data_IF_141671300265
#
_entry.id   IF_141671300265
#
_cell.length_a   1.000
_cell.length_b   1.000
_cell.length_c   1.000
_cell.angle_alpha   90.00
_cell.angle_beta   90.00
_cell.angle_gamma   90.00
#
_symmetry.space_group_name_H-M   'P 1'
#
loop_
_entity.id
_entity.type
_entity.pdbx_description
1 polymer ?
#
# COMPACT_ATOMS: atom_id res chain seq x y z
N UNK A 1 -2.76 16.04 2.55
CA UNK A 1 -3.38 15.52 1.18
C UNK A 1 -3.19 14.16 1.55
N UNK A 2 -4.16 13.25 1.03
CA UNK A 2 -4.83 11.47 1.37
C UNK A 2 -3.71 10.81 0.50
N UNK A 3 -3.19 9.56 1.06
CA UNK A 3 -2.22 8.87 0.14
C UNK A 3 -2.00 7.99 -0.82
N UNK A 4 -3.82 8.09 -1.15
CA UNK A 4 -4.25 8.28 -1.98
C UNK A 4 -3.76 8.80 -3.52
N UNK A 5 -4.15 9.86 -3.13
CA UNK A 5 -4.00 11.35 -4.20
C UNK A 5 -2.51 11.53 -3.84
N UNK A 6 -1.33 10.76 -3.50
CA UNK A 6 0.07 10.56 -3.92
C UNK A 6 0.07 9.80 -4.60
N UNK A 7 -0.75 8.79 -4.37
CA UNK A 7 -0.12 7.61 -5.15
C UNK A 7 -0.99 7.83 -6.91
N UNK A 8 -1.71 8.60 -7.42
CA UNK A 8 -2.37 9.14 -8.73
C UNK A 8 -1.22 9.76 -9.31
N UNK A 9 -0.09 10.97 -8.65
CA UNK A 9 0.50 11.35 -9.30
C UNK A 9 2.18 10.50 -9.52
N UNK A 10 2.08 9.32 -8.97
CA UNK A 10 3.45 8.83 -9.58
C UNK A 10 3.78 7.86 -10.74
N UNK A 11 5.00 8.92 -11.23
CA UNK A 11 5.16 8.05 -12.60
C UNK A 11 5.70 6.11 -12.50
N UNK A 12 5.94 5.71 -13.85
CA UNK A 12 5.90 4.40 -13.48
C UNK A 12 6.88 4.02 -12.89
N UNK A 13 7.78 4.70 -12.68
CA UNK A 13 9.30 4.20 -11.92
C UNK A 13 8.95 4.11 -10.29
N UNK A 14 8.29 4.72 -9.92
CA UNK A 14 8.17 5.30 -8.80
C UNK A 14 6.88 4.67 -8.52
N UNK A 15 6.01 3.94 -9.11
CA UNK A 15 4.62 2.54 -9.20
C UNK A 15 5.09 1.64 -8.43
N UNK A 16 6.61 1.21 -9.77
CA UNK A 16 7.21 -0.17 -9.56
C UNK A 16 8.19 -0.17 -8.47
N UNK A 17 8.61 0.85 -7.63
CA UNK A 17 9.22 0.82 -6.88
C UNK A 17 8.40 0.56 -5.37
N UNK A 18 7.19 1.12 -5.19
CA UNK A 18 6.06 0.89 -4.18
C UNK A 18 5.84 0.20 -4.45
N UNK A 19 5.26 -0.71 -5.23
CA UNK A 19 4.89 -1.75 -5.32
C UNK A 19 6.29 -2.93 -5.04
N UNK A 20 7.01 -2.87 -4.97
CA UNK A 20 8.74 -3.80 -4.63
C UNK A 20 8.18 -3.70 -3.42
N UNK A 21 8.31 -2.77 -2.80
CA UNK A 21 8.26 -2.49 -1.16
C UNK A 21 7.50 -3.19 -0.50
N UNK A 22 6.27 -2.97 -1.03
CA UNK A 22 5.10 -3.34 -0.86
C UNK A 22 4.96 -5.05 -0.65
N UNK A 23 5.49 -5.68 -1.43
CA UNK A 23 5.44 -7.00 -1.91
C UNK A 23 6.31 -7.70 -1.09
N UNK A 24 7.66 -6.77 -0.92
CA UNK A 24 8.85 -7.49 -0.31
C UNK A 24 8.32 -7.76 1.10
N UNK A 25 7.57 -6.21 1.78
CA UNK A 25 7.34 -5.89 3.01
C UNK A 25 8.69 -4.93 3.89
N UNK A 26 9.70 -4.95 2.96
CA UNK A 26 10.85 -4.32 3.17
C UNK A 26 11.94 -5.00 2.19
N UNK A 27 12.64 -3.85 2.08
CA UNK A 27 13.79 -4.01 1.45
C UNK A 27 14.89 -3.00 1.66
N UNK A 28 16.39 -3.48 1.59
CA UNK A 28 17.22 -3.01 1.74
C UNK A 28 17.53 -1.75 0.52
N UNK A 29 17.62 -0.49 0.61
CA UNK A 29 17.94 0.47 -0.31
C UNK A 29 18.93 -0.03 -1.52
N UNK A 30 19.99 -0.69 -1.27
CA UNK A 30 21.04 -1.19 -2.02
C UNK A 30 20.58 -2.55 -3.25
N UNK A 31 19.69 -3.03 -2.24
CA UNK A 31 18.95 -4.08 -3.01
C UNK A 31 17.74 -3.16 -4.29
N UNK A 32 16.96 -2.33 -3.76
CA UNK A 32 15.84 -1.58 -4.51
C UNK A 32 16.46 -1.74 -5.66
N UNK A 33 17.18 -0.73 -6.25
CA UNK A 33 17.63 -0.62 -7.98
C UNK A 33 18.18 -1.64 -8.69
N UNK A 34 18.80 -2.65 -7.84
CA UNK A 34 19.47 -4.10 -8.12
C UNK A 34 17.75 -4.66 -8.80
N UNK A 35 17.16 -5.08 -7.85
CA UNK A 35 15.69 -5.56 -8.30
C UNK A 35 14.94 -4.41 -9.26
N UNK A 36 15.01 -3.23 -9.39
CA UNK A 36 13.97 -2.72 -10.32
C UNK A 36 14.65 -2.55 -11.75
N UNK A 37 15.90 -3.15 -11.72
CA UNK A 37 17.02 -2.86 -12.88
C UNK A 37 17.32 -1.32 -13.14
N UNK A 38 17.53 -0.51 -12.04
CA UNK A 38 18.01 0.76 -12.49
C UNK A 38 18.96 1.29 -12.01
N UNK A 39 19.94 2.09 -12.27
CA UNK A 39 20.88 3.08 -11.66
C UNK A 39 20.49 3.57 -10.58
N UNK A 40 21.91 3.71 -9.44
CA UNK A 40 21.75 3.46 -8.06
C UNK A 40 21.38 4.82 -7.64
N UNK A 41 21.58 5.91 -8.82
CA UNK A 41 21.35 7.59 -9.40
C UNK A 41 19.55 7.55 -9.50
N UNK A 42 19.47 6.75 -10.02
CA UNK A 42 17.75 6.80 -10.03
C UNK A 42 17.14 6.09 -9.32
N UNK A 43 17.60 5.01 -8.82
CA UNK A 43 16.86 4.39 -7.34
C UNK A 43 16.81 5.38 -6.16
N UNK A 44 17.68 6.27 -6.31
CA UNK A 44 17.68 7.04 -5.04
C UNK A 44 16.66 8.32 -5.22
N UNK A 45 16.72 8.62 -6.37
CA UNK A 45 15.31 9.66 -6.41
C UNK A 45 14.19 9.14 -6.54
N UNK A 46 14.30 7.68 -6.97
CA UNK A 46 12.60 7.06 -6.38
C UNK A 46 12.61 7.07 -5.30
N UNK A 47 13.49 6.52 -4.33
CA UNK A 47 13.18 6.38 -2.65
C UNK A 47 13.10 7.32 -2.14
N UNK A 48 13.68 8.55 -2.39
CA UNK A 48 13.69 9.87 -2.16
C UNK A 48 12.15 10.86 -2.03
N UNK A 49 11.64 10.67 -3.65
CA UNK A 49 10.30 11.29 -3.89
C UNK A 49 9.33 10.49 -2.78
N UNK A 50 9.56 8.85 -2.88
CA UNK A 50 8.08 8.18 -2.14
C UNK A 50 8.61 8.39 -0.54
N UNK A 51 9.26 8.87 -0.25
CA UNK A 51 9.84 8.98 1.41
C UNK A 51 8.87 10.35 1.25
N UNK A 52 9.07 11.36 0.93
CA UNK A 52 8.72 12.89 0.45
C UNK A 52 6.79 12.63 0.66
N UNK A 53 6.64 11.72 -0.16
CA UNK A 53 4.97 11.73 -0.29
C UNK A 53 4.68 10.91 0.45
N UNK A 54 5.33 9.95 1.59
CA UNK A 54 5.01 9.84 2.73
C UNK A 54 4.91 8.21 2.36
N UNK A 55 5.08 7.74 1.62
CA UNK A 55 4.57 6.41 1.04
C UNK A 55 5.35 5.08 1.61
N UNK A 56 7.23 5.42 1.46
CA UNK A 56 7.63 4.42 2.70
C UNK A 56 7.96 5.42 3.31
N UNK A 57 9.07 4.20 4.27
CA UNK A 57 9.97 5.00 4.92
C UNK A 57 11.36 4.55 5.16
N UNK A 58 11.99 5.10 6.09
CA UNK A 58 13.98 4.83 5.66
C UNK A 58 14.14 4.54 6.82
N UNK A 59 14.70 3.30 7.42
CA UNK A 59 15.23 3.45 9.09
C UNK A 59 17.22 2.95 8.57
N UNK A 60 17.88 3.88 8.58
CA UNK A 60 19.42 3.46 8.79
C UNK A 60 19.64 2.23 8.87
N UNK A 61 20.63 1.75 8.54
CA UNK A 61 21.00 -0.04 8.68
C UNK A 61 22.43 -0.48 8.15
N UNK A 62 22.96 -1.61 8.67
CA UNK A 62 24.39 -1.67 7.99
C UNK A 62 23.50 -3.43 6.88
N UNK A 63 24.07 -3.39 5.85
CA UNK A 63 23.51 -4.68 4.93
C UNK A 63 25.01 -5.09 4.41
N UNK A 64 25.47 -6.44 4.41
CA UNK A 64 26.77 -6.82 3.62
C UNK A 64 28.14 -6.24 4.32
N UNK A 65 27.73 -4.85 5.58
CA UNK A 65 28.87 -4.27 6.03
C UNK A 65 29.21 -2.83 5.54
N UNK A 66 27.93 -2.85 4.90
CA UNK A 66 27.84 -1.33 3.96
C UNK A 66 26.71 -0.20 4.74
N UNK A 67 27.01 0.52 4.98
CA UNK A 67 25.64 1.51 5.72
C UNK A 67 25.21 1.94 4.64
N UNK A 68 23.31 1.72 4.64
CA UNK A 68 22.51 1.69 3.88
C UNK A 68 21.23 2.36 4.41
N UNK A 69 19.73 1.81 3.39
CA UNK A 69 18.69 2.14 4.53
C UNK A 69 17.42 1.06 4.16
N UNK A 70 17.09 0.41 5.08
CA UNK A 70 16.01 -0.30 5.26
C UNK A 70 14.63 0.21 5.07
N UNK A 71 14.26 -0.02 3.44
CA UNK A 71 12.90 1.14 3.05
C UNK A 71 11.36 0.02 3.57
N UNK A 72 10.62 0.69 4.30
CA UNK A 72 9.39 -0.18 4.53
C UNK A 72 8.27 0.49 3.72
N UNK A 73 6.71 0.05 3.85
CA UNK A 73 5.69 0.92 3.35
C UNK A 73 5.54 1.59 4.49
N UNK A 74 5.04 3.09 4.26
CA UNK A 74 4.28 3.64 4.99
C UNK A 74 2.69 2.63 5.55
N UNK A 75 2.56 2.84 6.81
CA UNK A 75 1.19 2.77 7.13
C UNK A 75 -0.06 3.48 6.08
N UNK A 76 -0.62 2.68 5.74
CA UNK A 76 -2.04 3.12 4.82
C UNK A 76 -2.65 3.37 5.53
N UNK A 77 -3.63 4.55 5.49
CA UNK A 77 -4.37 5.04 6.01
C UNK A 77 -5.69 4.53 5.19
N UNK A 78 -6.15 3.30 5.42
CA UNK A 78 -6.86 2.54 4.64
C UNK A 78 -8.23 2.82 4.97
N UNK A 79 -8.85 3.52 3.99
CA UNK A 79 -10.54 3.78 4.34
C UNK A 79 -11.55 2.49 4.35
N UNK A 80 -11.68 1.90 5.54
CA UNK A 80 -12.80 0.83 5.60
C UNK A 80 -14.19 1.19 5.77
N UNK A 81 -14.28 2.23 5.87
CA UNK A 81 -15.89 2.45 5.49
C UNK A 81 -16.67 2.10 3.95
N UNK A 82 -15.77 2.00 2.70
CA UNK A 82 -16.71 1.42 1.96
C UNK A 82 -16.80 -0.42 1.97
N UNK A 83 -15.63 -1.33 3.13
CA UNK A 83 -16.49 -2.38 3.13
C UNK A 83 -17.67 -2.00 4.64
N UNK A 84 -18.32 -1.23 5.28
CA UNK A 84 -19.20 -1.41 6.08
C UNK A 84 -20.44 -0.84 5.33
N UNK A 85 -21.45 -1.16 5.90
CA UNK A 85 -22.84 -0.77 5.75
C UNK A 85 -23.56 -0.56 7.51
N UNK A 86 -23.47 0.75 7.55
CA UNK A 86 -23.43 1.04 9.26
C UNK A 86 -22.26 0.27 10.13
N UNK A 87 -23.28 -0.37 11.29
CA UNK A 87 -22.20 -1.09 11.75
C UNK A 87 -21.42 -2.82 11.34
N UNK A 88 -21.98 -3.04 10.01
CA UNK A 88 -21.92 -4.27 9.75
C UNK A 88 -20.69 -4.41 8.35
N UNK A 89 -19.91 -5.26 8.61
CA UNK A 89 -18.87 -5.56 7.67
C UNK A 89 -19.35 -6.04 6.30
N UNK A 90 -18.91 -5.98 5.10
CA UNK A 90 -19.37 -6.51 3.93
C UNK A 90 -19.20 -8.20 4.19
N UNK A 91 -20.45 -9.07 4.07
CA UNK A 91 -20.31 -10.41 4.35
C UNK A 91 -19.25 -10.83 3.15
N UNK A 92 -18.61 -10.43 2.08
CA UNK A 92 -17.60 -11.03 1.15
C UNK A 92 -16.54 -10.74 1.91
N UNK A 93 -15.83 -10.32 2.91
CA UNK A 93 -14.90 -10.16 3.60
C UNK A 93 -14.43 -11.45 4.69
N UNK A 94 -13.34 -12.36 3.73
CA UNK A 94 -12.95 -13.47 4.66
C UNK A 94 -13.83 -14.96 4.51
N UNK A 95 -15.18 -15.03 3.81
CA UNK A 95 -15.31 -16.15 3.48
C UNK A 95 -15.00 -16.62 1.99
N UNK A 96 -14.74 -17.69 2.30
CA UNK A 96 -14.17 -18.20 0.66
C UNK A 96 -15.52 -18.97 -0.01
N UNK A 97 -16.83 -19.20 0.38
CA UNK A 97 -17.95 -19.20 -0.40
C UNK A 97 -18.83 -17.66 -0.68
N UNK A 98 -18.72 -17.57 -1.44
CA UNK A 98 -19.82 -16.03 -1.97
C UNK A 98 -20.95 -16.59 -2.42
N UNK A 99 -21.83 -16.01 -1.65
CA UNK A 99 -23.14 -16.62 -1.16
C UNK A 99 -23.79 -14.75 -1.92
N UNK A 100 -24.04 -14.73 -3.17
CA UNK A 100 -24.91 -13.58 -3.62
C UNK A 100 -26.10 -13.19 -3.34
N UNK A 101 -26.94 -14.55 -2.68
CA UNK A 101 -28.56 -14.58 -2.48
C UNK A 101 -28.42 -14.70 -0.46
N UNK A 102 -27.33 -14.59 0.30
CA UNK A 102 -27.29 -14.61 1.56
C UNK A 102 -28.18 -13.41 2.06
N UNK A 103 -29.03 -13.33 3.35
CA UNK A 103 -29.58 -12.80 4.05
C UNK A 103 -28.55 -11.64 4.95
N UNK A 104 -27.90 -11.97 5.03
CA UNK A 104 -26.43 -10.99 5.17
C UNK A 104 -25.78 -10.18 3.91
N UNK A 105 -25.72 -10.60 3.10
CA UNK A 105 -25.56 -9.64 1.91
C UNK A 105 -26.85 -8.49 1.59
N UNK A 106 -28.01 -9.34 1.71
CA UNK A 106 -29.34 -8.72 1.79
C UNK A 106 -29.40 -7.53 2.91
N UNK A 107 -29.21 -7.90 4.25
CA UNK A 107 -29.18 -6.67 5.11
C UNK A 107 -28.24 -5.67 4.88
N UNK A 108 -26.82 -6.18 4.13
CA UNK A 108 -26.04 -4.94 4.47
C UNK A 108 -26.13 -4.23 3.31
N UNK A 109 -27.01 -4.46 2.05
CA UNK A 109 -27.14 -3.76 0.83
C UNK A 109 -28.33 -2.61 1.27
N UNK A 110 -29.39 -3.16 2.60
CA UNK A 110 -30.13 -2.62 3.39
C UNK A 110 -30.11 -1.21 4.07
N UNK A 111 -28.68 -1.38 4.61
CA UNK A 111 -28.24 -0.68 5.60
C UNK A 111 -27.49 0.67 4.68
N UNK A 112 -26.64 0.18 3.50
CA UNK A 112 -26.43 1.12 2.64
C UNK A 112 -27.11 1.98 2.28
N UNK A 113 -28.06 1.76 1.73
CA UNK A 113 -29.70 2.13 1.16
C UNK A 113 -30.52 3.39 2.62
N UNK A 114 -30.17 3.26 3.74
CA UNK A 114 -30.23 4.07 4.59
C UNK A 114 -29.29 4.55 5.62
N UNK A 115 -28.25 4.75 5.13
CA UNK A 115 -27.36 5.53 5.24
C UNK A 115 -27.25 7.05 4.37
N UNK A 116 -28.00 7.98 5.27
CA UNK A 116 -27.79 9.54 4.85
C UNK A 116 -26.31 9.67 5.16
#
# INVERSE_FOLDING_TARGET
MSMAASEENLTEDERAGLELVRETGGIHQSEFWKELDVSSRKGSRIVESLAEKGLIQREETIYEGHNTYHLTPAPRDLNFSLLMAGDMLSPFIGDEEVDPHSDAFSQWVMNLAYEE
#
